data_IF_897296926261
#
_entry.id   IF_897296926261
#
_cell.length_a   1.000
_cell.length_b   1.000
_cell.length_c   1.000
_cell.angle_alpha   90.00
_cell.angle_beta   90.00
_cell.angle_gamma   90.00
#
_symmetry.space_group_name_H-M   'P 1'
#
loop_
_entity.id
_entity.type
_entity.pdbx_description
1 polymer ?
#
# COMPACT_ATOMS: atom_id res chain seq x y z
N UNK A 1 -14.19 -13.08 -1.64
CA UNK A 1 -13.04 -12.52 -2.07
C UNK A 1 -12.65 -12.20 -0.42
N UNK A 2 -11.53 -12.62 0.17
CA UNK A 2 -11.04 -12.18 1.21
C UNK A 2 -10.37 -10.86 0.70
N UNK A 3 -10.69 -10.15 1.23
CA UNK A 3 -10.46 -8.31 0.47
C UNK A 3 -8.97 -8.19 1.42
N UNK A 4 -8.04 -8.46 0.37
CA UNK A 4 -6.75 -8.18 1.19
C UNK A 4 -6.70 -6.31 2.16
N UNK A 5 -5.90 -6.52 3.30
CA UNK A 5 -5.54 -5.25 3.68
C UNK A 5 -4.07 -4.96 3.54
N UNK A 6 -3.61 -5.60 2.74
CA UNK A 6 -2.14 -4.99 2.37
C UNK A 6 -1.71 -3.81 1.71
N UNK A 7 -2.96 -2.89 1.08
CA UNK A 7 -2.66 -1.70 0.83
C UNK A 7 -2.81 -0.94 1.76
N UNK A 8 -3.49 -0.98 3.16
CA UNK A 8 -4.05 -0.42 4.12
C UNK A 8 -3.04 -0.48 4.76
N UNK A 9 -2.32 -1.74 5.35
CA UNK A 9 -1.24 -2.08 6.17
C UNK A 9 0.19 -1.44 6.15
N UNK A 10 0.44 -1.35 4.59
CA UNK A 10 1.20 -1.18 4.06
C UNK A 10 1.71 0.32 3.88
N UNK A 11 0.60 1.18 3.88
CA UNK A 11 0.28 2.78 4.05
C UNK A 11 0.42 3.15 5.06
N UNK A 12 -0.17 2.41 6.63
CA UNK A 12 -0.25 2.31 7.85
C UNK A 12 1.36 2.18 8.21
N UNK A 13 2.15 1.27 7.70
CA UNK A 13 3.42 1.20 7.77
C UNK A 13 4.70 2.63 7.65
N UNK A 14 4.11 3.12 6.40
CA UNK A 14 4.70 4.21 5.86
C UNK A 14 4.80 5.33 6.10
N UNK A 15 3.24 5.34 7.14
CA UNK A 15 2.91 6.83 7.67
C UNK A 15 3.71 7.01 8.92
N UNK A 16 3.67 5.59 9.62
CA UNK A 16 4.46 5.56 10.68
C UNK A 16 5.62 5.54 10.93
N UNK A 17 6.86 5.64 9.57
CA UNK A 17 7.80 5.56 9.72
C UNK A 17 8.16 6.95 9.33
N UNK A 18 6.96 7.70 8.63
CA UNK A 18 6.92 8.95 7.99
C UNK A 18 6.72 10.01 9.18
N UNK A 19 5.55 9.52 10.14
CA UNK A 19 5.87 10.29 11.61
C UNK A 19 7.12 10.20 12.31
N UNK A 20 7.80 8.93 12.64
CA UNK A 20 9.17 9.01 13.46
C UNK A 20 10.23 9.95 12.76
N UNK A 21 9.99 10.17 11.51
CA UNK A 21 10.92 11.41 11.05
C UNK A 21 12.56 10.70 11.38
N UNK A 22 12.50 9.64 10.47
CA UNK A 22 13.66 9.26 10.62
C UNK A 22 14.44 8.20 11.83
N UNK A 23 13.85 7.98 12.44
CA UNK A 23 13.92 7.16 13.93
C UNK A 23 13.52 5.98 13.16
N UNK A 24 14.60 4.26 13.04
CA UNK A 24 14.11 3.61 12.84
C UNK A 24 13.21 2.70 13.94
N UNK A 25 12.16 2.04 12.98
CA UNK A 25 10.84 1.10 13.73
C UNK A 25 11.44 -0.10 13.15
N UNK A 26 11.22 -0.97 14.56
CA UNK A 26 10.91 -2.38 14.58
C UNK A 26 10.17 -2.97 13.23
N UNK A 27 9.62 -4.05 13.20
CA UNK A 27 8.67 -4.82 12.79
C UNK A 27 8.09 -4.81 13.75
N UNK A 28 8.27 -5.24 15.20
CA UNK A 28 7.18 -5.55 16.33
C UNK A 28 6.80 -4.10 16.53
N UNK A 29 7.05 -2.78 16.68
CA UNK A 29 6.87 -1.62 16.76
C UNK A 29 5.50 -1.47 15.72
N UNK A 30 6.00 -1.72 14.43
CA UNK A 30 4.98 -1.69 13.50
C UNK A 30 3.84 -2.52 13.77
N UNK A 31 3.80 -3.91 14.08
CA UNK A 31 2.97 -4.68 13.97
C UNK A 31 1.95 -4.47 15.06
N UNK A 32 2.77 -3.94 16.47
CA UNK A 32 1.72 -3.64 17.12
C UNK A 32 0.65 -2.77 16.75
N UNK A 33 1.35 -1.34 16.64
CA UNK A 33 0.53 0.08 15.83
C UNK A 33 -0.02 -0.79 14.62
N UNK A 34 -0.28 -1.95 13.69
CA UNK A 34 -1.16 -1.94 12.89
C UNK A 34 -1.82 -3.04 13.54
N UNK A 35 -2.37 -3.34 14.76
CA UNK A 35 -2.59 -4.51 15.07
C UNK A 35 -2.67 -6.36 14.40
N UNK A 36 -1.50 -6.51 14.05
CA UNK A 36 -1.10 -7.61 12.99
C UNK A 36 0.27 -8.21 13.20
N UNK A 37 0.46 -9.31 13.13
CA UNK A 37 2.04 -10.09 13.55
C UNK A 37 2.71 -9.72 12.78
N UNK A 38 4.19 -9.69 13.38
CA UNK A 38 5.37 -8.94 12.82
C UNK A 38 5.67 -9.95 11.46
N UNK A 39 5.32 -11.31 11.25
CA UNK A 39 5.50 -11.73 10.19
C UNK A 39 4.97 -10.86 8.69
N UNK A 40 3.57 -10.88 9.00
CA UNK A 40 3.15 -10.01 7.71
C UNK A 40 3.92 -8.68 7.43
N UNK A 41 4.49 -7.92 8.77
CA UNK A 41 4.91 -6.45 8.44
C UNK A 41 6.09 -6.48 7.70
N UNK A 42 7.14 -7.71 7.99
CA UNK A 42 8.19 -8.40 7.01
C UNK A 42 7.71 -8.49 6.10
N UNK A 43 6.82 -9.42 5.43
CA UNK A 43 6.89 -9.51 3.98
C UNK A 43 6.57 -8.46 3.40
N UNK A 44 5.56 -7.68 3.70
CA UNK A 44 5.27 -5.54 3.57
C UNK A 44 6.52 -4.83 3.31
N UNK A 45 7.24 -5.47 4.30
CA UNK A 45 8.79 -4.42 4.25
C UNK A 45 9.38 -5.12 3.18
N UNK A 46 9.37 -6.22 3.43
CA UNK A 46 10.30 -6.75 1.82
C UNK A 46 10.02 -6.23 0.64
N UNK A 47 8.75 -6.27 0.35
CA UNK A 47 7.37 -5.44 -1.28
C UNK A 47 8.19 -4.00 -0.90
N UNK A 48 7.48 -3.50 -0.13
CA UNK A 48 8.00 -1.91 -0.09
C UNK A 48 9.53 -1.85 -0.51
N UNK A 49 10.59 -2.42 0.03
CA UNK A 49 12.02 -2.56 -0.04
C UNK A 49 12.19 -2.53 -1.43
N UNK A 50 11.74 -3.69 -1.71
CA UNK A 50 11.89 -4.30 -3.57
C UNK A 50 11.64 -3.16 -4.28
N UNK A 51 10.41 -2.06 -4.04
CA UNK A 51 10.05 -0.61 -4.67
C UNK A 51 10.53 0.28 -4.05
N UNK A 52 11.64 -0.19 -3.45
CA UNK A 52 12.57 1.53 -3.17
C UNK A 52 11.56 2.60 -2.31
N UNK A 53 10.68 2.45 -1.39
CA UNK A 53 10.31 2.77 -0.41
C UNK A 53 10.38 2.76 0.89
N UNK A 54 11.41 1.78 1.25
CA UNK A 54 11.45 1.61 2.41
C UNK A 54 13.24 0.99 2.22
N UNK A 55 13.67 1.40 3.57
CA UNK A 55 15.11 0.87 3.64
C UNK A 55 15.22 0.14 5.19
N UNK A 56 16.57 -0.60 5.44
CA UNK A 56 16.46 -1.38 6.49
C UNK A 56 18.13 -0.67 7.32
N UNK A 57 18.38 -0.14 8.62
CA UNK A 57 19.15 0.16 9.12
C UNK A 57 19.88 -1.27 10.64
N UNK A 58 20.70 -1.96 10.58
CA UNK A 58 21.16 -2.63 10.97
C UNK A 58 22.04 -2.24 12.12
N UNK A 59 21.66 -3.39 12.83
CA UNK A 59 22.34 -2.73 14.21
C UNK A 59 21.59 -2.95 15.38
N UNK A 60 21.88 -2.87 16.64
CA UNK A 60 20.65 -2.13 17.84
C UNK A 60 20.38 -0.92 17.79
N UNK A 61 19.24 -0.97 18.14
CA UNK A 61 18.27 0.19 17.72
C UNK A 61 18.22 0.12 16.21
N UNK A 62 18.58 -0.64 15.43
CA UNK A 62 18.16 -0.51 13.87
C UNK A 62 16.68 -0.93 13.83
N UNK A 63 15.88 -1.17 12.46
CA UNK A 63 14.86 -1.05 11.87
C UNK A 63 14.35 -0.68 10.66
N UNK A 64 13.10 -0.65 10.19
CA UNK A 64 12.77 0.18 9.18
C UNK A 64 12.87 1.69 9.06
N UNK A 65 13.01 2.22 7.70
CA UNK A 65 13.26 3.99 7.82
C UNK A 65 12.24 3.75 6.00
N UNK A 66 11.58 5.29 5.97
CA UNK A 66 11.59 5.56 4.51
C UNK A 66 13.05 5.16 3.76
N UNK A 67 13.09 5.33 2.68
CA UNK A 67 14.39 5.30 1.35
C UNK A 67 14.16 6.53 0.91
N UNK A 68 12.80 7.32 0.46
CA UNK A 68 12.79 8.40 -0.02
C UNK A 68 11.95 9.66 0.79
N UNK A 69 11.73 10.97 0.69
CA UNK A 69 10.93 11.68 1.58
C UNK A 69 9.87 11.15 1.54
N UNK A 70 8.60 11.30 2.43
CA UNK A 70 7.42 11.04 2.46
C UNK A 70 6.47 11.61 1.47
N UNK A 71 6.74 12.89 1.03
CA UNK A 71 6.39 14.02 -0.42
C UNK A 71 6.85 13.42 -1.18
N UNK A 72 7.77 12.36 -1.74
CA UNK A 72 7.68 12.04 -2.81
C UNK A 72 7.60 10.36 -3.16
N UNK A 73 6.33 9.93 -2.26
CA UNK A 73 6.00 8.66 -2.16
C UNK A 73 4.42 8.74 -2.43
N UNK A 74 3.94 8.88 -3.71
CA UNK A 74 2.49 8.64 -3.76
C UNK A 74 1.78 7.40 -3.47
N UNK A 75 0.57 7.56 -3.10
CA UNK A 75 -0.53 6.19 -2.82
C UNK A 75 -0.35 5.39 -3.89
N UNK A 76 -0.40 5.88 -5.09
CA UNK A 76 -0.48 4.97 -6.34
C UNK A 76 1.23 4.21 -6.23
N UNK A 77 2.25 4.89 -5.87
CA UNK A 77 3.14 3.72 -5.48
C UNK A 77 2.98 2.62 -4.73
N UNK A 78 2.80 2.68 -3.61
CA UNK A 78 2.17 1.73 -2.32
C UNK A 78 1.52 0.74 -3.48
N UNK A 79 0.13 1.23 -3.87
CA UNK A 79 -0.53 0.34 -4.07
C UNK A 79 0.01 -0.51 -5.15
N UNK A 80 0.85 -0.31 -6.09
CA UNK A 80 1.81 -0.71 -7.02
C UNK A 80 2.69 -1.77 -6.28
N UNK A 81 3.16 -1.71 -5.02
CA UNK A 81 4.33 -2.46 -4.52
C UNK A 81 3.35 -3.54 -3.79
N UNK A 82 2.10 -3.45 -3.37
CA UNK A 82 1.28 -4.05 -2.42
C UNK A 82 -0.01 -5.37 -2.87
N UNK A 83 -0.62 -4.07 -4.06
CA UNK A 83 -1.62 -5.09 -4.90
C UNK A 83 -1.37 -5.95 -6.29
N UNK A 84 -2.04 -6.64 -6.49
CA UNK A 84 -1.27 -7.95 -7.35
C UNK A 84 -2.67 -7.13 -8.66
N UNK A 85 -2.23 -6.84 -9.59
CA UNK A 85 -2.62 -6.03 -10.84
C UNK A 85 -3.73 -5.97 -11.13
N UNK A 86 -4.88 -6.89 -10.28
CA UNK A 86 -6.42 -6.97 -11.08
C UNK A 86 -7.18 -6.15 -9.87
N UNK A 87 -8.01 -5.34 -10.29
CA UNK A 87 -8.69 -4.21 -9.64
C UNK A 87 -9.99 -5.33 -9.31
N UNK A 88 -10.87 -6.50 -10.40
CA UNK A 88 -11.94 -6.90 -10.23
C UNK A 88 -11.35 -8.36 -10.78
N UNK A 89 -11.99 -9.38 -10.48
CA UNK A 89 -11.79 -10.66 -10.86
C UNK A 89 -12.69 -11.19 -11.54
N UNK A 90 -11.95 -11.13 -12.59
CA UNK A 90 -12.93 -12.08 -13.46
C UNK A 90 -13.20 -13.56 -13.47
N UNK A 91 -13.61 -14.44 -14.65
CA UNK A 91 -14.22 -15.49 -14.57
C UNK A 91 -12.34 -16.70 -14.42
N UNK A 92 -12.77 -17.56 -13.20
CA UNK A 92 -11.21 -18.18 -13.10
C UNK A 92 -11.17 -19.46 -13.93
N UNK A 93 -12.62 -19.70 -15.01
CA UNK A 93 -12.95 -20.35 -15.72
C UNK A 93 -13.18 -19.49 -17.09
N UNK A 94 -12.90 -19.40 -18.25
CA UNK A 94 -13.36 -18.64 -19.45
C UNK A 94 -14.83 -19.55 -19.97
N UNK A 95 -15.56 -18.10 -19.67
CA UNK A 95 -17.35 -18.27 -20.27
C UNK A 95 -17.24 -19.41 -21.58
N UNK A 96 -18.51 -19.96 -21.86
CA UNK A 96 -18.51 -20.68 -23.11
C UNK A 96 -18.30 -20.16 -24.51
N UNK A 97 -17.31 -20.13 -25.04
CA UNK A 97 -16.92 -19.63 -26.45
C UNK A 97 -17.92 -19.62 -27.30
N UNK A 98 -18.86 -20.62 -27.83
CA UNK A 98 -19.87 -21.13 -28.68
C UNK A 98 -21.11 -20.10 -27.98
N UNK A 99 -21.29 -19.76 -26.92
CA UNK A 99 -22.30 -18.65 -26.60
C UNK A 99 -22.24 -17.33 -26.66
N UNK A 100 -23.22 -16.57 -27.71
CA UNK A 100 -22.95 -15.30 -27.92
C UNK A 100 -22.62 -14.27 -26.97
N UNK A 101 -22.58 -14.49 -25.69
CA UNK A 101 -22.71 -14.19 -24.64
C UNK A 101 -21.76 -14.29 -24.11
N UNK A 102 -21.55 -15.44 -23.55
CA UNK A 102 -19.95 -16.31 -23.00
C UNK A 102 -18.54 -15.89 -24.05
N UNK A 103 -18.89 -16.17 -24.67
CA UNK A 103 -17.73 -15.48 -26.33
C UNK A 103 -16.94 -13.78 -26.05
N UNK A 104 -18.14 -13.11 -25.50
CA UNK A 104 -18.30 -11.54 -26.27
C UNK A 104 -17.91 -11.12 -24.61
N UNK A 105 -18.32 -11.35 -23.40
CA UNK A 105 -18.68 -10.59 -22.39
C UNK A 105 -17.32 -9.59 -21.73
N UNK A 106 -16.32 -11.08 -21.63
CA UNK A 106 -14.84 -9.97 -21.18
C UNK A 106 -14.39 -8.94 -21.61
N UNK A 107 -14.47 -9.20 -22.82
CA UNK A 107 -13.94 -8.00 -24.25
C UNK A 107 -15.09 -7.15 -24.04
N UNK A 108 -15.93 -6.78 -24.32
CA UNK A 108 -17.12 -6.15 -24.07
C UNK A 108 -17.17 -5.43 -22.50
N UNK A 109 -16.23 -6.09 -21.69
CA UNK A 109 -16.21 -5.23 -19.92
C UNK A 109 -15.21 -4.71 -20.15
N UNK A 110 -13.78 -5.19 -20.69
CA UNK A 110 -12.24 -4.72 -20.72
C UNK A 110 -12.54 -3.36 -20.90
N UNK A 111 -13.23 -2.15 -21.35
CA UNK A 111 -12.67 -0.73 -21.83
C UNK A 111 -13.15 -0.09 -20.53
N UNK A 112 -14.33 -0.65 -19.75
CA UNK A 112 -15.34 -0.14 -18.37
C UNK A 112 -14.09 -0.37 -17.45
N UNK A 113 -13.48 -1.43 -17.12
CA UNK A 113 -12.68 -2.23 -16.36
C UNK A 113 -11.32 -1.18 -16.35
N UNK A 114 -10.82 -1.12 -17.78
CA UNK A 114 -9.69 0.21 -18.09
C UNK A 114 -9.71 1.60 -17.72
N UNK A 115 -10.83 1.65 -17.96
CA UNK A 115 -11.58 3.23 -17.33
C UNK A 115 -11.25 3.13 -15.70
N UNK A 116 -12.40 2.46 -15.24
CA UNK A 116 -11.88 2.16 -13.38
C UNK A 116 -10.81 1.94 -12.99
N UNK A 117 -9.93 1.61 -13.48
CA UNK A 117 -8.93 1.44 -12.56
C UNK A 117 -7.99 2.64 -13.13
N UNK A 118 -7.70 3.23 -13.90
CA UNK A 118 -6.98 4.42 -14.61
C UNK A 118 -7.48 5.75 -13.36
N UNK A 119 -9.28 5.66 -13.22
CA UNK A 119 -9.87 6.57 -12.49
C UNK A 119 -9.00 6.42 -10.83
N UNK A 120 -9.05 5.21 -10.41
CA UNK A 120 -8.44 4.55 -9.18
C UNK A 120 -6.90 5.38 -9.25
N UNK A 121 -5.98 4.78 -10.21
CA UNK A 121 -4.87 4.98 -9.84
C UNK A 121 -4.22 6.32 -10.29
N UNK A 122 -5.29 7.07 -10.70
CA UNK A 122 -5.53 8.74 -11.34
C UNK A 122 -5.87 9.34 -9.63
N UNK A 123 -6.71 8.66 -8.91
CA UNK A 123 -6.98 9.44 -7.59
C UNK A 123 -5.54 8.71 -6.80
N UNK A 124 -5.23 7.78 -6.22
CA UNK A 124 -4.03 7.65 -6.13
C UNK A 124 -2.73 7.99 -5.96
N UNK A 125 -2.63 8.43 -7.02
CA UNK A 125 -1.66 9.35 -7.69
C UNK A 125 -1.47 11.16 -7.13
N UNK A 126 -1.94 11.88 -6.76
CA UNK A 126 -2.53 12.36 -6.15
C UNK A 126 -2.27 12.72 -4.55
N UNK A 127 -2.27 11.71 -4.03
CA UNK A 127 -2.07 12.02 -2.40
C UNK A 127 -0.79 11.24 -2.08
N UNK A 128 0.14 11.76 -1.51
CA UNK A 128 1.21 10.92 -0.71
C UNK A 128 1.38 11.00 0.55
N UNK A 129 2.21 10.02 0.99
CA UNK A 129 2.20 9.47 2.47
C UNK A 129 2.74 10.76 3.45
N UNK A 130 3.16 12.14 2.91
CA UNK A 130 3.23 12.89 3.95
C UNK A 130 1.86 13.72 4.11
N UNK A 131 0.71 13.75 3.05
CA UNK A 131 -0.54 14.79 3.04
C UNK A 131 -0.97 13.43 4.33
N UNK A 132 -1.18 11.94 3.98
CA UNK A 132 -1.62 10.55 4.86
C UNK A 132 -1.16 11.38 6.38
N UNK A 133 0.13 11.28 6.64
CA UNK A 133 0.98 11.66 7.51
C UNK A 133 0.50 12.99 8.75
N UNK A 134 0.47 13.90 7.14
CA UNK A 134 -0.59 15.45 7.89
C UNK A 134 -2.01 14.78 8.93
N UNK A 135 -2.38 14.13 7.63
CA UNK A 135 -4.39 14.27 8.47
C UNK A 135 -4.04 13.33 9.61
N UNK A 136 -3.26 11.92 9.68
CA UNK A 136 -3.20 11.28 11.00
C UNK A 136 -2.84 11.96 12.37
N UNK A 137 -1.71 13.10 12.12
CA UNK A 137 -1.14 14.26 13.15
C UNK A 137 -2.41 15.24 13.53
N UNK A 138 -3.23 15.77 12.64
CA UNK A 138 -4.14 16.47 12.87
C UNK A 138 -5.84 15.77 13.44
N UNK A 139 -5.72 14.20 12.92
CA UNK A 139 -6.70 13.58 13.83
C UNK A 139 -6.52 13.04 15.02
N UNK A 140 -5.15 13.09 15.15
CA UNK A 140 -4.89 12.68 16.54
C UNK A 140 -4.28 13.41 17.07
N UNK A 141 -4.67 14.73 16.91
CA UNK A 141 -3.86 16.06 17.45
C UNK A 141 -2.29 15.52 18.29
N UNK A 142 -1.40 15.35 17.05
CA UNK A 142 -0.02 15.65 17.88
C UNK A 142 0.73 15.91 16.67
N UNK A 143 1.57 16.38 17.20
CA UNK A 143 3.09 17.16 15.76
C UNK A 143 3.76 16.40 15.48
N UNK A 144 4.24 16.14 14.28
CA UNK A 144 5.45 15.48 13.68
C UNK A 144 6.82 16.36 14.17
N UNK A 145 7.33 15.46 14.31
CA UNK A 145 8.01 13.88 14.62
C UNK A 145 6.57 13.85 16.36
N UNK A 146 6.25 12.49 15.87
CA UNK A 146 5.43 11.57 16.95
C UNK A 146 6.63 11.25 17.71
N UNK A 147 6.67 11.78 19.45
CA UNK A 147 7.09 11.15 20.19
C UNK A 147 6.43 10.43 21.00
N UNK A 148 6.90 8.95 21.05
CA UNK A 148 6.57 8.17 20.86
C UNK A 148 6.44 7.67 22.94
#
# INVERSE_FOLDING_TARGET
MPTSSRFAVATHILTALAVGDGTPMRSEDLAYSANTGAVVIRGLLSRLSDAGLTRSQLGAGGGAMLAKPAKQIKLLDVYAAVEDTELFAVHRTPPCKSCAVGGNILAALEPTLTRARRALEGELGKTTIADVATDVARLGNFSIPLVW
#
